data_IF_030051418148
#
_entry.id   IF_030051418148
#
_cell.length_a   1.000
_cell.length_b   1.000
_cell.length_c   1.000
_cell.angle_alpha   90.00
_cell.angle_beta   90.00
_cell.angle_gamma   90.00
#
_symmetry.space_group_name_H-M   'P 1'
#
loop_
_entity.id
_entity.type
_entity.pdbx_description
1 polymer ?
#
# COMPACT_ATOMS: atom_id res chain seq x y z
N UNK A 1 -25.47 3.36 -52.52
CA UNK A 1 -24.99 2.64 -50.91
C UNK A 1 -25.76 1.14 -51.35
N UNK A 2 -24.85 0.46 -51.30
CA UNK A 2 -24.79 -0.92 -51.72
C UNK A 2 -25.38 -2.17 -50.73
N UNK A 3 -26.32 -2.55 -50.88
CA UNK A 3 -26.81 -4.13 -50.36
C UNK A 3 -26.36 -4.37 -49.46
N UNK A 4 -24.42 -4.79 -49.52
CA UNK A 4 -23.42 -5.63 -49.52
C UNK A 4 -22.91 -4.21 -48.20
N UNK A 5 -22.90 -3.20 -48.24
CA UNK A 5 -22.59 -2.70 -47.47
C UNK A 5 -23.53 -2.35 -46.10
N UNK A 6 -24.44 -2.33 -46.46
CA UNK A 6 -25.51 -2.49 -45.06
C UNK A 6 -25.22 -3.78 -44.67
N UNK A 7 -25.17 -4.83 -44.52
CA UNK A 7 -25.10 -6.19 -44.54
C UNK A 7 -24.02 -6.17 -43.78
N UNK A 8 -22.79 -5.57 -44.33
CA UNK A 8 -21.50 -5.56 -43.76
C UNK A 8 -22.07 -4.59 -42.16
N UNK A 9 -22.28 -3.59 -42.06
CA UNK A 9 -22.70 -2.45 -41.03
C UNK A 9 -23.63 -2.99 -40.10
N UNK A 10 -24.32 -3.71 -40.83
CA UNK A 10 -25.33 -4.77 -39.80
C UNK A 10 -24.83 -5.65 -39.36
N UNK A 11 -23.63 -6.95 -39.33
CA UNK A 11 -22.80 -7.72 -38.72
C UNK A 11 -21.67 -7.13 -38.13
N UNK A 12 -20.99 -5.69 -38.33
CA UNK A 12 -20.40 -4.97 -37.62
C UNK A 12 -21.21 -4.87 -35.79
N UNK A 13 -22.23 -4.27 -36.12
CA UNK A 13 -23.15 -3.77 -35.46
C UNK A 13 -23.54 -5.15 -34.29
N UNK A 14 -24.18 -6.01 -34.97
CA UNK A 14 -24.34 -7.63 -34.19
C UNK A 14 -23.17 -8.30 -33.07
N UNK A 15 -22.02 -7.73 -33.86
CA UNK A 15 -20.51 -8.47 -33.16
C UNK A 15 -20.48 -7.41 -32.13
N UNK A 16 -20.61 -5.98 -31.98
CA UNK A 16 -20.46 -5.12 -31.13
C UNK A 16 -21.28 -5.31 -30.07
N UNK A 17 -22.59 -5.66 -30.13
CA UNK A 17 -23.70 -5.71 -29.20
C UNK A 17 -23.48 -7.28 -28.70
N UNK A 18 -22.49 -8.12 -29.29
CA UNK A 18 -21.94 -9.80 -28.43
C UNK A 18 -21.32 -9.24 -27.98
N UNK A 19 -19.83 -8.03 -27.91
CA UNK A 19 -18.52 -8.20 -27.34
C UNK A 19 -19.28 -7.32 -26.09
N UNK A 20 -20.27 -6.77 -26.20
CA UNK A 20 -20.91 -5.84 -25.25
C UNK A 20 -21.82 -6.68 -24.08
N UNK A 21 -22.26 -7.95 -24.72
CA UNK A 21 -23.05 -8.73 -23.98
C UNK A 21 -22.09 -9.60 -23.02
N UNK A 22 -20.87 -9.93 -23.99
CA UNK A 22 -19.97 -10.83 -23.14
C UNK A 22 -18.76 -10.34 -22.09
N UNK A 23 -18.64 -8.98 -22.23
CA UNK A 23 -17.96 -7.81 -21.24
C UNK A 23 -19.02 -8.19 -20.11
N UNK A 24 -20.23 -8.16 -20.22
CA UNK A 24 -21.32 -7.71 -19.51
C UNK A 24 -21.58 -8.80 -18.33
N UNK A 25 -21.39 -10.33 -19.03
CA UNK A 25 -21.37 -11.77 -18.66
C UNK A 25 -19.81 -11.87 -17.92
N UNK A 26 -18.77 -11.56 -18.15
CA UNK A 26 -17.46 -11.49 -17.50
C UNK A 26 -17.73 -10.57 -16.45
N UNK A 27 -18.22 -9.17 -16.25
CA UNK A 27 -18.13 -8.11 -15.15
C UNK A 27 -19.35 -8.84 -14.09
N UNK A 28 -19.90 -10.48 -14.17
CA UNK A 28 -20.91 -10.54 -13.01
C UNK A 28 -20.32 -11.58 -12.09
N UNK A 29 -18.65 -12.02 -12.86
CA UNK A 29 -17.61 -12.48 -11.98
C UNK A 29 -16.82 -11.23 -11.63
N UNK A 30 -16.42 -11.28 -10.13
CA UNK A 30 -15.19 -10.42 -9.46
C UNK A 30 -14.32 -11.23 -9.23
N UNK A 31 -13.25 -11.24 -10.00
CA UNK A 31 -11.42 -12.02 -9.59
C UNK A 31 -10.89 -10.60 -8.90
N UNK A 32 -10.20 -11.58 -8.06
CA UNK A 32 -8.97 -10.77 -7.38
C UNK A 32 -7.67 -10.50 -8.80
N UNK A 33 -7.58 -9.44 -8.49
CA UNK A 33 -6.50 -9.19 -9.21
C UNK A 33 -5.02 -9.60 -8.87
N UNK A 34 -4.79 -10.03 -7.84
CA UNK A 34 -3.69 -10.68 -7.97
C UNK A 34 -3.60 -11.45 -6.37
N UNK A 35 -2.59 -12.27 -6.28
CA UNK A 35 -2.82 -13.08 -4.47
C UNK A 35 -2.62 -12.09 -3.40
N UNK A 36 -3.56 -12.51 -2.43
CA UNK A 36 -3.56 -12.22 -1.47
C UNK A 36 -4.46 -12.49 -0.43
N UNK A 37 -4.81 -11.72 1.02
CA UNK A 37 -5.41 -12.17 1.68
C UNK A 37 -6.88 -11.51 2.11
N UNK A 38 -8.04 -11.68 2.23
CA UNK A 38 -9.45 -11.00 2.62
C UNK A 38 -9.04 -10.41 3.26
N UNK A 39 -8.51 -9.19 3.56
CA UNK A 39 -8.93 -8.36 4.93
C UNK A 39 -10.29 -7.55 5.56
N UNK A 40 -11.48 -7.39 4.30
CA UNK A 40 -12.84 -7.01 4.44
C UNK A 40 -13.47 -7.63 3.83
N UNK A 41 -14.68 -7.99 3.95
CA UNK A 41 -15.97 -8.12 3.59
C UNK A 41 -17.22 -7.26 3.48
N UNK A 42 -17.57 -6.17 2.59
CA UNK A 42 -18.17 -5.65 2.86
C UNK A 42 -19.92 -5.67 2.26
N UNK A 43 -19.83 -7.02 1.15
CA UNK A 43 -21.30 -7.32 0.73
C UNK A 43 -21.67 -8.80 1.36
N UNK A 44 -23.00 -8.78 1.24
CA UNK A 44 -24.08 -10.17 1.61
C UNK A 44 -24.58 -10.59 0.69
N UNK A 45 -25.01 -12.01 0.38
CA UNK A 45 -25.78 -12.53 -0.13
C UNK A 45 -27.03 -11.96 -0.25
N UNK A 46 -27.85 -11.40 -1.78
CA UNK A 46 -28.91 -10.68 -1.26
C UNK A 46 -28.86 -9.34 -1.74
N UNK A 47 -27.66 -8.92 -1.59
CA UNK A 47 -27.27 -7.42 -1.21
C UNK A 47 -27.01 -6.76 -2.87
N UNK A 48 -27.83 -5.71 -2.92
CA UNK A 48 -27.92 -4.69 -4.07
C UNK A 48 -26.45 -3.88 -3.74
N UNK A 49 -25.30 -3.50 -5.39
CA UNK A 49 -24.30 -3.27 -5.21
C UNK A 49 -24.29 -2.26 -6.37
N UNK A 50 -24.00 -1.20 -6.06
CA UNK A 50 -23.86 -0.07 -7.20
C UNK A 50 -22.27 0.03 -6.98
N UNK A 51 -22.45 0.62 -9.12
CA UNK A 51 -20.98 0.80 -9.28
C UNK A 51 -20.39 2.15 -8.41
N UNK A 52 -18.99 1.43 -8.03
CA UNK A 52 -18.09 2.24 -7.47
C UNK A 52 -18.29 1.96 -5.87
N UNK A 53 -19.42 0.53 -5.15
CA UNK A 53 -18.58 -0.06 -4.17
C UNK A 53 -17.92 -0.65 -3.67
N UNK A 54 -17.35 -0.49 -2.68
CA UNK A 54 -15.92 -1.49 -2.46
C UNK A 54 -16.76 -2.80 -1.64
N UNK A 55 -16.46 -3.75 -2.59
CA UNK A 55 -16.89 -5.01 -1.54
C UNK A 55 -16.32 -6.07 -1.11
N UNK A 56 -14.90 -6.10 -1.57
CA UNK A 56 -14.11 -6.98 -0.99
C UNK A 56 -12.65 -6.21 -1.17
N UNK A 57 -12.21 -6.30 0.33
CA UNK A 57 -10.86 -5.58 -0.03
C UNK A 57 -9.62 -6.91 0.39
N UNK A 58 -8.75 -6.80 -0.25
CA UNK A 58 -7.65 -8.20 -0.65
C UNK A 58 -5.97 -7.74 -0.24
N UNK A 59 -5.69 -7.89 0.62
CA UNK A 59 -4.15 -7.28 1.02
C UNK A 59 -3.17 -8.31 0.03
N UNK A 60 -2.36 -7.57 -0.26
CA UNK A 60 -1.27 -8.42 -0.93
C UNK A 60 0.27 -9.23 0.23
N UNK A 61 0.25 -10.32 0.54
CA UNK A 61 0.88 -10.61 1.95
C UNK A 61 2.54 -10.45 1.47
N UNK A 62 2.41 -10.08 0.24
CA UNK A 62 4.20 -10.02 0.16
C UNK A 62 5.01 -9.24 -0.45
N UNK A 63 4.07 -7.88 -0.22
CA UNK A 63 4.42 -6.70 -0.81
C UNK A 63 3.88 -5.30 0.51
N UNK A 64 4.54 -6.24 1.56
CA UNK A 64 4.01 -5.16 2.94
C UNK A 64 5.55 -4.42 3.14
N UNK A 65 5.37 -3.52 3.67
CA UNK A 65 6.09 -2.31 4.08
C UNK A 65 5.69 -1.60 5.70
N UNK A 66 6.80 -0.76 6.07
CA UNK A 66 6.41 -0.31 7.03
C UNK A 66 6.91 0.94 6.82
N UNK A 67 5.91 2.39 7.15
CA UNK A 67 5.98 3.54 6.88
C UNK A 67 6.76 4.45 8.84
N UNK A 68 7.69 4.55 8.61
CA UNK A 68 8.47 5.08 9.80
C UNK A 68 8.03 6.50 10.10
N UNK A 69 7.45 7.01 10.35
CA UNK A 69 7.08 8.75 10.90
C UNK A 69 8.55 9.51 11.84
N UNK A 70 9.72 9.66 11.13
CA UNK A 70 10.85 9.76 11.46
C UNK A 70 10.93 11.55 11.37
N UNK A 71 11.44 12.10 12.86
CA UNK A 71 12.40 13.78 13.02
C UNK A 71 13.12 13.88 12.04
N UNK A 72 13.18 15.28 11.32
CA UNK A 72 13.96 16.10 10.73
C UNK A 72 15.58 15.78 10.91
N UNK A 73 15.87 15.47 12.41
CA UNK A 73 17.01 15.20 12.75
C UNK A 73 17.85 14.05 12.47
N UNK A 74 16.83 13.19 12.65
CA UNK A 74 16.98 11.47 12.59
C UNK A 74 17.52 11.18 10.98
N UNK A 75 16.73 11.96 9.68
CA UNK A 75 16.93 12.43 8.38
C UNK A 75 18.14 11.85 8.16
N UNK A 76 19.24 13.27 8.80
CA UNK A 76 20.11 13.36 8.66
C UNK A 76 21.65 11.91 8.22
N UNK A 77 20.91 11.38 9.08
CA UNK A 77 21.62 9.68 9.05
C UNK A 77 21.75 8.43 8.35
N UNK A 78 20.88 9.39 7.59
CA UNK A 78 19.87 8.06 7.04
C UNK A 78 20.10 8.02 5.48
N UNK A 79 20.08 6.88 4.41
CA UNK A 79 20.17 7.03 3.27
C UNK A 79 19.21 6.06 2.76
N UNK A 80 18.58 6.16 1.29
CA UNK A 80 17.76 4.64 0.74
C UNK A 80 18.65 3.60 0.51
N UNK A 81 18.75 2.74 1.05
CA UNK A 81 19.26 1.58 1.20
C UNK A 81 19.82 0.87 2.60
N UNK A 82 19.94 1.81 3.57
CA UNK A 82 20.23 1.48 4.69
C UNK A 82 19.57 0.22 5.26
N UNK A 83 20.17 -0.47 5.81
CA UNK A 83 19.39 -1.63 6.84
C UNK A 83 18.72 -1.05 8.12
N UNK A 84 17.65 -1.49 8.56
CA UNK A 84 17.02 -0.77 10.00
C UNK A 84 16.65 -2.16 10.51
N UNK A 85 16.72 -2.08 11.77
CA UNK A 85 16.00 -3.16 12.22
C UNK A 85 14.61 -3.07 12.97
N UNK A 86 13.59 -3.58 13.06
CA UNK A 86 12.41 -2.93 14.44
C UNK A 86 12.27 -4.52 14.52
N UNK A 87 11.00 -3.87 15.47
CA UNK A 87 10.45 -4.83 16.14
C UNK A 87 8.73 -4.68 16.07
N UNK A 88 7.80 -5.60 16.03
CA UNK A 88 6.23 -5.71 15.91
C UNK A 88 5.83 -6.02 17.28
N UNK A 89 5.23 -5.15 17.44
CA UNK A 89 4.45 -5.01 19.19
C UNK A 89 3.93 -6.72 18.89
N UNK A 90 2.84 -6.75 18.01
CA UNK A 90 2.44 -8.05 17.99
C UNK A 90 3.17 -9.66 18.42
N UNK A 91 4.47 -9.22 17.80
CA UNK A 91 5.24 -10.40 18.03
C UNK A 91 6.29 -10.00 18.82
N UNK A 92 6.16 -10.01 19.90
CA UNK A 92 7.50 -9.67 21.05
C UNK A 92 8.30 -10.55 20.87
N UNK A 93 9.60 -10.15 21.08
CA UNK A 93 10.62 -11.43 21.26
C UNK A 93 11.33 -11.36 19.68
N UNK A 94 10.80 -11.55 18.34
CA UNK A 94 11.25 -11.26 17.31
C UNK A 94 11.79 -10.14 16.84
N UNK A 95 13.02 -9.78 16.28
CA UNK A 95 13.67 -8.91 15.41
C UNK A 95 13.12 -8.86 13.92
N UNK A 96 12.90 -7.84 13.31
CA UNK A 96 13.20 -8.10 11.74
C UNK A 96 13.84 -7.09 11.42
N UNK A 97 14.51 -7.75 10.31
CA UNK A 97 15.27 -6.50 9.34
C UNK A 97 14.84 -6.14 8.18
N UNK A 98 14.72 -4.68 7.63
CA UNK A 98 14.48 -4.30 6.58
C UNK A 98 15.34 -3.11 5.77
N UNK A 99 15.10 -2.71 5.01
CA UNK A 99 15.67 -1.93 4.16
C UNK A 99 14.88 -0.20 3.82
N UNK A 100 15.48 0.66 4.15
CA UNK A 100 15.08 1.76 3.89
C UNK A 100 14.65 1.86 2.10
N UNK A 101 13.35 1.75 1.57
CA UNK A 101 13.45 1.82 0.35
C UNK A 101 13.33 3.48 -0.36
N UNK A 102 12.71 4.49 0.35
CA UNK A 102 12.99 5.97 0.06
C UNK A 102 12.54 6.51 1.57
N UNK A 103 12.99 7.96 1.23
CA UNK A 103 12.63 9.20 2.45
C UNK A 103 11.74 9.91 1.37
N UNK A 104 10.50 10.08 1.74
CA UNK A 104 9.99 11.05 1.48
C UNK A 104 10.63 12.65 1.82
N UNK A 105 10.34 13.15 0.55
CA UNK A 105 10.83 14.63 0.56
C UNK A 105 9.75 15.77 1.05
N UNK A 106 8.71 15.28 1.51
CA UNK A 106 7.86 16.10 1.92
C UNK A 106 7.31 15.81 3.17
N UNK A 107 7.18 16.57 4.37
CA UNK A 107 6.82 16.08 5.78
C UNK A 107 5.10 15.77 5.56
N UNK A 108 5.20 15.48 6.96
CA UNK A 108 3.57 15.05 6.32
C UNK A 108 2.42 15.47 6.56
N UNK A 109 3.05 16.91 7.46
CA UNK A 109 1.92 17.89 7.32
C UNK A 109 1.76 18.76 6.72
N UNK A 110 2.44 19.04 5.77
CA UNK A 110 2.60 19.42 4.16
C UNK A 110 1.65 18.77 3.20
N UNK A 111 1.54 17.34 3.64
CA UNK A 111 0.59 16.51 2.70
C UNK A 111 -0.97 16.26 3.39
N UNK A 112 -1.06 16.91 4.75
CA UNK A 112 -2.51 16.39 5.20
C UNK A 112 -3.43 17.91 4.45
N UNK A 113 -4.29 17.03 4.53
CA UNK A 113 -5.68 18.27 3.84
C UNK A 113 -6.28 19.17 4.62
N UNK A 114 -5.56 19.35 5.82
CA UNK A 114 -5.73 20.50 6.55
C UNK A 114 -4.50 20.65 7.70
N UNK A 115 -3.22 21.30 6.58
CA UNK A 115 -2.25 21.91 7.30
C UNK A 115 -2.16 22.33 8.61
N UNK A 116 -1.72 22.66 9.66
CA UNK A 116 -1.72 23.35 10.92
C UNK A 116 -1.03 24.42 10.43
N UNK A 117 -2.43 25.36 10.67
CA UNK A 117 -2.11 26.64 10.36
C UNK A 117 -1.98 27.71 11.73
N UNK A 118 -0.51 28.75 11.55
CA UNK A 118 -0.53 29.18 13.16
C UNK A 118 -0.40 30.30 13.22
N UNK A 119 -2.07 30.92 13.60
CA UNK A 119 -2.59 31.89 13.31
C UNK A 119 -2.40 32.95 14.23
N UNK A 120 -1.81 32.62 15.06
CA UNK A 120 -1.03 33.58 16.34
C UNK A 120 -0.26 34.39 15.53
N UNK A 121 0.59 34.17 14.87
CA UNK A 121 2.15 35.09 14.68
C UNK A 121 3.31 34.67 15.08
N UNK A 122 2.71 33.88 16.19
CA UNK A 122 4.25 33.45 16.77
C UNK A 122 5.02 32.17 16.50
N UNK A 123 6.15 32.51 15.66
CA UNK A 123 7.15 31.13 15.34
C UNK A 123 7.48 30.24 15.91
N UNK A 124 6.63 29.18 16.44
CA UNK A 124 7.40 28.13 17.18
C UNK A 124 7.80 27.19 16.19
N UNK A 125 9.16 26.88 16.47
CA UNK A 125 9.74 25.29 15.93
C UNK A 125 9.27 24.50 16.23
N UNK A 126 8.74 23.52 15.32
CA UNK A 126 8.16 22.56 15.66
C UNK A 126 8.20 21.61 15.00
N UNK A 127 9.18 20.49 14.87
CA UNK A 127 9.76 19.26 14.45
C UNK A 127 9.02 18.75 14.15
N UNK A 128 9.42 18.70 12.78
CA UNK A 128 8.51 17.83 11.16
C UNK A 128 8.74 16.46 11.45
N UNK A 129 8.26 15.80 11.19
CA UNK A 129 8.19 14.56 10.90
C UNK A 129 7.96 14.23 9.11
N UNK A 130 9.25 13.15 8.72
CA UNK A 130 8.95 12.83 7.28
C UNK A 130 8.47 11.40 7.90
N UNK A 131 7.87 10.41 6.60
CA UNK A 131 7.56 9.49 6.23
C UNK A 131 8.79 8.68 5.36
N UNK A 132 8.95 7.60 6.32
CA UNK A 132 9.97 6.72 5.54
C UNK A 132 9.79 5.30 5.20
N UNK A 133 9.70 4.82 4.04
CA UNK A 133 9.46 3.89 3.26
C UNK A 133 10.47 2.52 3.82
N UNK A 134 10.34 1.81 4.26
CA UNK A 134 10.96 0.81 5.22
C UNK A 134 10.51 -0.94 3.98
N UNK A 135 10.93 -1.37 3.02
CA UNK A 135 10.59 -2.79 2.88
C UNK A 135 11.33 -3.82 4.00
N UNK A 136 10.31 -5.22 4.08
CA UNK A 136 10.88 -6.37 4.72
C UNK A 136 12.08 -7.11 3.65
N UNK A 137 12.89 -7.78 4.65
CA UNK A 137 13.92 -8.85 4.02
C UNK A 137 12.62 -9.66 3.71
N UNK A 138 12.98 -10.36 2.55
CA UNK A 138 11.85 -11.84 1.75
C UNK A 138 12.59 -12.83 2.83
N UNK A 139 13.11 -12.85 3.43
CA UNK A 139 14.02 -14.29 4.07
C UNK A 139 13.79 -14.42 5.21
N UNK A 140 13.40 -14.16 5.80
CA UNK A 140 12.47 -14.09 7.12
C UNK A 140 11.61 -14.56 7.86
N UNK A 141 11.99 -15.26 9.00
CA UNK A 141 10.38 -16.16 8.97
C UNK A 141 9.70 -15.26 9.65
N UNK A 142 8.13 -15.86 10.09
CA UNK A 142 7.48 -15.18 10.46
C UNK A 142 6.51 -14.05 9.72
N UNK A 143 6.84 -14.02 8.67
CA UNK A 143 6.57 -12.76 7.82
C UNK A 143 4.81 -13.20 7.63
N UNK A 144 4.20 -14.39 7.33
CA UNK A 144 3.09 -14.63 7.41
C UNK A 144 2.05 -14.37 8.40
N UNK A 145 2.70 -14.16 9.80
CA UNK A 145 1.92 -13.43 11.06
C UNK A 145 1.35 -11.90 10.78
N UNK A 146 2.47 -11.08 9.76
CA UNK A 146 2.25 -9.71 9.95
C UNK A 146 1.30 -9.49 8.78
N UNK A 147 0.27 -8.34 9.69
CA UNK A 147 -1.01 -8.12 9.55
C UNK A 147 -1.41 -6.65 9.20
N UNK A 148 -2.31 -6.08 8.19
CA UNK A 148 -1.66 -4.54 7.91
C UNK A 148 -2.56 -4.20 9.13
N UNK A 149 -1.95 -2.83 9.04
CA UNK A 149 -1.96 -1.69 10.49
C UNK A 149 -1.33 -2.11 11.65
N UNK A 150 -0.12 -3.32 12.21
CA UNK A 150 -0.03 -3.39 12.94
C UNK A 150 1.15 -2.85 13.80
N UNK A 151 1.63 -1.96 14.60
CA UNK A 151 2.49 -1.01 15.49
C UNK A 151 4.30 -1.88 15.06
N UNK A 152 5.07 -0.87 15.00
CA UNK A 152 6.51 -1.25 14.60
C UNK A 152 7.54 -0.25 15.63
N UNK A 153 8.21 -0.64 15.79
CA UNK A 153 9.14 0.18 16.38
C UNK A 153 10.62 -0.25 15.90
N UNK A 154 10.39 1.20 15.05
CA UNK A 154 12.13 0.77 14.09
C UNK A 154 12.92 1.70 14.85
N UNK A 155 14.03 0.78 15.08
CA UNK A 155 15.31 1.17 15.69
C UNK A 155 16.39 1.70 14.63
N UNK A 156 16.72 3.24 15.00
CA UNK A 156 17.83 3.73 13.59
C UNK A 156 19.23 3.78 13.92
N UNK A 157 19.76 2.77 14.71
CA UNK A 157 21.05 2.89 15.13
C UNK A 157 22.12 2.06 14.00
N UNK A 158 22.32 2.70 13.04
CA UNK A 158 22.70 2.22 11.55
C UNK A 158 23.72 1.38 11.88
N UNK A 159 24.79 1.65 12.86
CA UNK A 159 26.24 0.71 13.12
C UNK A 159 25.60 -0.71 13.64
N UNK A 160 24.57 -0.97 14.55
CA UNK A 160 24.33 -1.90 15.01
C UNK A 160 23.17 -2.83 14.65
N UNK A 161 22.55 -2.38 13.14
CA UNK A 161 21.30 -2.69 12.51
C UNK A 161 22.35 -3.45 11.39
N UNK A 162 23.17 -3.05 10.92
CA UNK A 162 23.85 -3.89 10.18
C UNK A 162 24.57 -4.91 10.55
N UNK A 163 25.00 -4.88 12.07
CA UNK A 163 26.14 -6.45 12.27
C UNK A 163 24.68 -7.05 12.80
N UNK A 164 23.36 -6.91 13.23
CA UNK A 164 22.16 -7.56 13.98
C UNK A 164 21.56 -8.31 12.33
N UNK A 165 21.07 -7.72 11.46
CA UNK A 165 20.87 -8.22 10.25
C UNK A 165 21.54 -9.15 9.00
N UNK A 166 23.08 -9.17 9.76
CA UNK A 166 23.73 -10.24 8.83
C UNK A 166 23.74 -11.53 9.38
N UNK A 167 23.60 -11.41 10.48
CA UNK A 167 23.40 -12.58 11.40
C UNK A 167 21.88 -13.99 11.61
N UNK A 168 20.88 -13.22 10.98
CA UNK A 168 19.77 -13.92 11.09
C UNK A 168 19.42 -14.66 9.75
#
# INVERSE_FOLDING_TARGET
MCIRDRLKASLVAAQANLAQAENNLAATKLMAPREGTVVSRKVREGEFVSVGKNLIVVAPIHQLWIEANLKETQLAKLAPGDRVEFSLDAIPHQKFCGKIDSISRSSGAELALLPPDNATGNFTKIVRRFPVKISFDPQQKGLDKIAIGMSAIVNLEANTANQSCNNA
#
